data_IF_863873000193
#
_entry.id   IF_863873000193
#
_cell.length_a   1.000
_cell.length_b   1.000
_cell.length_c   1.000
_cell.angle_alpha   90.00
_cell.angle_beta   90.00
_cell.angle_gamma   90.00
#
_symmetry.space_group_name_H-M   'P 1'
#
loop_
_entity.id
_entity.type
_entity.pdbx_description
1 polymer ?
#
# COMPACT_ATOMS: atom_id res chain seq x y z
N UNK A 1 -35.94 -31.12 13.31
CA UNK A 1 -35.34 -31.65 12.33
C UNK A 1 -35.12 -29.84 11.80
N UNK A 2 -33.46 -29.38 12.42
CA UNK A 2 -32.27 -28.83 11.56
C UNK A 2 -32.42 -28.67 10.34
N UNK A 3 -32.25 -27.34 9.98
CA UNK A 3 -30.73 -26.69 8.99
C UNK A 3 -30.66 -25.49 8.84
N UNK A 4 -29.90 -25.27 9.75
CA UNK A 4 -29.02 -23.57 9.64
C UNK A 4 -27.92 -23.68 8.58
N UNK A 5 -28.50 -23.14 7.29
CA UNK A 5 -27.32 -22.56 6.41
C UNK A 5 -26.86 -21.15 6.53
N UNK A 6 -25.28 -21.15 6.96
CA UNK A 6 -24.47 -20.26 7.22
C UNK A 6 -23.84 -19.97 5.74
N UNK A 7 -23.90 -18.53 5.14
CA UNK A 7 -23.10 -18.14 4.34
C UNK A 7 -22.56 -16.75 4.43
N UNK A 8 -21.41 -16.67 4.72
CA UNK A 8 -20.80 -15.42 4.63
C UNK A 8 -20.74 -14.31 3.75
N UNK A 9 -21.08 -12.87 4.15
CA UNK A 9 -20.56 -11.83 3.67
C UNK A 9 -19.17 -12.30 2.45
N UNK A 10 -19.67 -11.81 1.31
CA UNK A 10 -19.00 -11.69 0.09
C UNK A 10 -18.72 -10.23 -0.02
N UNK A 11 -18.02 -9.27 1.00
CA UNK A 11 -17.44 -7.93 0.48
C UNK A 11 -16.87 -7.92 -1.07
N UNK A 12 -17.64 -6.96 -1.82
CA UNK A 12 -16.95 -6.58 -2.83
C UNK A 12 -15.18 -5.91 -3.18
N UNK A 13 -14.33 -6.57 -3.83
CA UNK A 13 -13.04 -5.73 -3.43
C UNK A 13 -13.06 -4.68 -4.98
N UNK A 14 -13.30 -3.02 -4.27
CA UNK A 14 -13.68 -2.33 -5.38
C UNK A 14 -11.86 -1.89 -5.66
N UNK A 15 -11.94 -2.40 -7.02
CA UNK A 15 -10.76 -2.52 -7.79
C UNK A 15 -10.80 -1.26 -8.46
N UNK A 16 -10.03 0.21 -7.68
CA UNK A 16 -10.13 1.34 -8.39
C UNK A 16 -9.06 1.64 -9.51
N UNK A 17 -10.06 1.18 -11.24
CA UNK A 17 -9.48 1.22 -11.99
C UNK A 17 -9.83 2.53 -12.76
N UNK A 18 -9.03 3.60 -12.59
CA UNK A 18 -9.39 4.58 -13.14
C UNK A 18 -9.85 4.83 -14.46
N UNK A 19 -10.64 5.31 -14.92
CA UNK A 19 -11.52 5.54 -16.18
C UNK A 19 -10.76 5.86 -17.45
N UNK A 20 -10.63 5.21 -18.44
CA UNK A 20 -9.65 5.95 -19.71
C UNK A 20 -11.11 5.79 -20.46
N UNK A 21 -11.49 7.25 -20.34
CA UNK A 21 -12.77 7.50 -21.53
C UNK A 21 -11.47 8.02 -22.77
N UNK A 22 -11.21 8.07 -23.57
CA UNK A 22 -10.55 8.70 -24.73
C UNK A 22 -11.35 8.39 -26.62
N UNK A 23 -12.75 9.11 -26.34
CA UNK A 23 -13.03 9.83 -27.33
C UNK A 23 -12.07 10.93 -28.14
N UNK A 24 -11.12 10.90 -29.04
CA UNK A 24 -10.77 11.72 -30.27
C UNK A 24 -9.57 11.08 -31.18
N UNK A 25 -9.62 11.61 -32.77
CA UNK A 25 -8.72 10.85 -33.15
C UNK A 25 -7.95 11.75 -33.47
N UNK A 26 -6.52 12.34 -33.48
CA UNK A 26 -6.07 13.23 -34.23
C UNK A 26 -4.11 13.10 -33.74
N UNK A 27 -3.32 12.73 -35.00
CA UNK A 27 -2.42 13.19 -35.70
C UNK A 27 -0.96 13.35 -35.50
N UNK A 28 -0.18 12.08 -35.12
CA UNK A 28 0.99 12.13 -36.38
C UNK A 28 2.13 13.32 -35.67
N UNK A 29 2.64 12.20 -34.37
CA UNK A 29 4.15 11.90 -34.23
C UNK A 29 4.15 11.32 -32.99
N UNK A 30 5.26 10.33 -33.13
CA UNK A 30 5.57 9.62 -32.10
C UNK A 30 6.50 10.25 -31.14
N UNK A 31 6.44 10.55 -30.27
CA UNK A 31 6.88 11.38 -29.25
C UNK A 31 7.51 9.92 -28.42
N UNK A 32 8.59 10.22 -29.13
CA UNK A 32 9.28 8.68 -28.09
C UNK A 32 9.35 9.30 -26.54
N UNK A 33 8.78 8.52 -25.82
CA UNK A 33 8.37 8.86 -24.34
C UNK A 33 9.79 8.12 -23.70
N UNK A 34 10.23 8.68 -22.75
CA UNK A 34 11.60 8.32 -22.36
C UNK A 34 11.59 6.96 -21.59
N UNK A 35 12.10 5.58 -22.09
CA UNK A 35 11.80 4.25 -21.69
C UNK A 35 11.67 4.77 -20.23
N UNK A 36 9.78 4.14 -19.60
CA UNK A 36 9.83 4.30 -18.24
C UNK A 36 10.53 3.55 -17.19
N UNK A 37 11.60 3.85 -16.65
CA UNK A 37 12.62 3.25 -16.05
C UNK A 37 11.57 2.92 -14.99
N UNK A 38 11.71 1.18 -14.95
CA UNK A 38 11.54 0.71 -14.44
C UNK A 38 11.91 -0.04 -13.04
N UNK A 39 11.54 -0.21 -11.71
CA UNK A 39 12.63 -0.57 -10.45
C UNK A 39 12.11 -1.76 -10.26
N UNK A 40 12.51 -3.57 -10.62
CA UNK A 40 12.65 -4.46 -10.27
C UNK A 40 12.69 -4.73 -8.83
N UNK A 41 12.69 -5.36 -7.90
CA UNK A 41 13.35 -5.89 -6.51
C UNK A 41 14.08 -7.35 -7.23
N UNK A 42 15.52 -7.14 -6.57
CA UNK A 42 16.10 -8.22 -7.08
C UNK A 42 16.61 -8.46 -5.84
N UNK A 43 15.57 -8.71 -4.93
CA UNK A 43 15.29 -9.33 -3.24
C UNK A 43 15.68 -11.13 -3.88
N UNK A 44 16.10 -12.00 -2.95
CA UNK A 44 16.57 -13.29 -3.06
C UNK A 44 15.35 -13.94 -3.09
N UNK A 45 14.14 -14.38 -3.65
CA UNK A 45 13.02 -15.02 -3.16
C UNK A 45 11.89 -13.92 -3.01
N UNK A 46 12.22 -12.85 -3.64
CA UNK A 46 10.81 -12.07 -3.99
C UNK A 46 10.01 -11.89 -4.67
N UNK A 47 9.29 -12.63 -4.62
CA UNK A 47 8.05 -13.07 -5.84
C UNK A 47 6.90 -11.59 -6.00
N UNK A 48 7.92 -10.71 -6.16
CA UNK A 48 6.97 -9.24 -6.12
C UNK A 48 6.65 -9.59 -8.05
N UNK A 49 5.58 -8.97 -8.82
CA UNK A 49 5.70 -9.65 -10.48
C UNK A 49 5.88 -8.28 -10.89
N UNK A 50 5.86 -7.37 -10.72
CA UNK A 50 5.63 -5.93 -11.38
C UNK A 50 6.65 -5.01 -11.06
N UNK A 51 7.74 -4.05 -11.95
CA UNK A 51 8.49 -3.34 -11.34
C UNK A 51 7.68 -2.63 -10.94
N UNK A 52 8.50 -1.90 -10.19
CA UNK A 52 8.25 -0.52 -9.21
C UNK A 52 8.16 0.99 -10.61
N UNK A 53 7.08 1.98 -10.70
CA UNK A 53 7.32 3.05 -11.65
C UNK A 53 8.18 4.01 -11.02
N UNK A 54 8.99 4.18 -9.56
CA UNK A 54 9.44 4.44 -9.46
C UNK A 54 10.49 4.10 -8.34
N UNK A 55 11.75 4.62 -8.08
CA UNK A 55 13.33 4.35 -6.90
C UNK A 55 12.42 4.17 -5.64
N UNK A 56 11.74 5.07 -5.29
CA UNK A 56 10.89 5.20 -3.58
C UNK A 56 9.80 4.07 -3.45
N UNK A 57 9.03 3.73 -4.39
CA UNK A 57 8.29 2.38 -4.41
C UNK A 57 8.77 1.13 -4.18
N UNK A 58 9.92 1.34 -4.79
CA UNK A 58 11.25 -0.21 -4.66
C UNK A 58 11.57 -0.48 -3.19
N UNK A 59 12.49 0.97 -3.21
CA UNK A 59 12.51 1.26 -1.44
C UNK A 59 11.94 1.06 -0.23
N UNK A 60 10.37 1.66 -0.46
CA UNK A 60 9.23 1.10 0.66
C UNK A 60 8.83 -0.49 -0.03
N UNK A 61 9.05 -1.07 -0.67
CA UNK A 61 8.79 -2.62 -0.69
C UNK A 61 9.79 -3.14 -0.13
N UNK A 62 11.38 -3.18 -0.25
CA UNK A 62 12.31 -3.49 0.37
C UNK A 62 12.28 -3.55 2.01
N UNK A 63 12.08 -1.85 2.69
CA UNK A 63 11.80 -1.67 3.67
C UNK A 63 10.63 -2.30 5.11
N UNK A 64 9.82 -3.12 3.92
CA UNK A 64 9.05 -3.62 4.42
C UNK A 64 8.60 -4.70 4.09
N UNK A 65 8.83 -5.73 2.85
CA UNK A 65 8.76 -6.75 2.92
C UNK A 65 10.34 -7.86 3.30
N UNK A 66 11.24 -6.94 2.80
CA UNK A 66 12.65 -7.47 2.82
C UNK A 66 13.53 -7.17 4.46
N UNK A 67 12.84 -6.26 5.16
CA UNK A 67 13.66 -5.59 6.79
C UNK A 67 12.51 -5.59 7.63
N UNK A 68 11.45 -5.82 7.18
CA UNK A 68 9.95 -5.74 8.00
C UNK A 68 10.52 -4.21 8.84
N UNK A 69 10.70 -3.15 8.41
CA UNK A 69 10.82 -2.28 9.09
C UNK A 69 9.42 -1.80 9.34
N UNK A 70 8.97 -2.17 11.10
CA UNK A 70 7.79 -1.55 11.33
C UNK A 70 7.98 -0.08 12.44
N UNK A 71 6.75 0.68 12.12
CA UNK A 71 6.98 1.95 13.50
C UNK A 71 6.33 1.76 14.93
N UNK A 72 6.94 2.09 15.68
CA UNK A 72 6.00 1.76 17.06
C UNK A 72 5.22 3.19 17.18
N UNK A 73 3.88 2.99 17.53
CA UNK A 73 3.42 3.70 17.86
C UNK A 73 3.47 4.24 19.20
N UNK A 74 3.91 5.85 19.16
CA UNK A 74 4.72 6.24 20.94
C UNK A 74 3.61 6.48 21.64
N UNK A 75 2.28 6.15 21.71
CA UNK A 75 1.20 6.22 22.66
C UNK A 75 1.00 5.21 23.92
N UNK A 76 1.29 5.69 24.72
CA UNK A 76 1.76 4.09 25.95
C UNK A 76 0.26 3.33 25.82
N UNK A 77 0.12 1.97 26.04
CA UNK A 77 -1.00 1.05 25.93
C UNK A 77 -1.39 0.97 24.18
N UNK A 78 -0.28 1.33 23.59
CA UNK A 78 -1.33 1.25 21.85
C UNK A 78 -0.42 -0.14 21.80
N UNK A 79 -1.42 -1.49 20.95
CA UNK A 79 -1.01 -2.61 20.58
C UNK A 79 -0.12 -2.60 19.45
N UNK A 80 -0.28 -1.40 18.77
CA UNK A 80 0.62 -1.06 17.25
C UNK A 80 2.39 -0.81 17.89
N UNK A 81 2.92 -2.07 18.52
CA UNK A 81 4.03 -2.06 18.84
C UNK A 81 5.28 -3.01 18.09
N UNK A 82 5.96 -3.32 18.23
CA UNK A 82 7.12 -4.24 17.63
C UNK A 82 6.67 -5.08 16.73
N UNK A 83 5.91 -6.30 16.69
CA UNK A 83 5.58 -6.98 15.80
C UNK A 83 4.43 -6.45 14.98
N UNK A 84 3.60 -5.49 15.71
CA UNK A 84 2.59 -5.28 15.40
C UNK A 84 2.60 -3.66 14.95
N UNK A 85 3.76 -3.40 14.67
CA UNK A 85 3.75 -1.81 14.29
C UNK A 85 3.39 -1.44 13.23
N UNK A 86 3.20 -0.55 12.89
CA UNK A 86 3.02 0.37 11.62
C UNK A 86 3.46 0.15 10.42
N UNK A 87 3.15 -0.55 9.44
CA UNK A 87 3.89 -1.07 8.36
C UNK A 87 5.00 0.53 7.49
N UNK A 88 4.84 1.82 8.16
CA UNK A 88 5.39 2.70 7.74
C UNK A 88 5.45 4.28 8.56
N UNK A 89 6.10 5.04 8.88
CA UNK A 89 5.91 6.34 9.64
C UNK A 89 5.32 7.19 8.91
N UNK A 90 5.03 7.63 7.56
CA UNK A 90 3.99 8.61 7.22
C UNK A 90 2.23 7.91 7.44
N UNK A 91 2.29 6.76 7.60
CA UNK A 91 0.83 6.49 8.51
C UNK A 91 0.79 6.62 9.91
N UNK A 92 2.03 6.62 10.59
CA UNK A 92 1.78 6.85 12.08
C UNK A 92 0.97 8.01 12.60
N UNK A 93 0.93 9.43 12.06
CA UNK A 93 0.09 10.45 11.93
C UNK A 93 -1.35 10.09 11.57
N UNK A 94 -1.80 9.40 10.91
CA UNK A 94 -3.07 8.82 10.49
C UNK A 94 -3.38 8.15 11.26
N UNK A 95 -2.69 7.36 11.93
CA UNK A 95 -2.88 5.81 13.31
C UNK A 95 -3.46 6.98 14.51
N UNK A 96 -2.31 7.79 14.72
CA UNK A 96 -2.63 8.75 15.62
C UNK A 96 -3.86 9.29 15.88
N UNK A 97 -4.09 10.06 14.65
CA UNK A 97 -5.76 10.88 14.28
C UNK A 97 -6.45 9.71 14.74
N UNK A 98 -6.52 9.02 14.08
CA UNK A 98 -8.16 7.61 13.89
C UNK A 98 -8.04 6.71 15.01
N UNK A 99 -7.09 6.56 16.02
CA UNK A 99 -7.05 5.77 17.24
C UNK A 99 -6.76 6.41 18.62
N UNK A 100 -5.97 7.91 18.46
CA UNK A 100 -5.34 8.09 19.50
C UNK A 100 -5.47 9.72 19.52
N UNK A 101 -6.97 10.32 19.01
CA UNK A 101 -7.77 11.32 18.25
C UNK A 101 -7.36 12.81 19.52
N UNK A 102 -7.36 12.00 21.22
CA UNK A 102 -7.32 12.37 21.93
C UNK A 102 -5.89 12.52 22.62
N UNK A 103 -4.74 12.51 22.06
CA UNK A 103 -3.36 11.88 22.39
C UNK A 103 -2.10 13.44 21.57
N UNK A 104 -3.03 13.90 20.91
CA UNK A 104 -2.31 15.31 20.13
C UNK A 104 -2.24 16.29 20.24
N UNK A 105 -1.94 17.00 21.64
CA UNK A 105 -1.86 18.00 22.46
C UNK A 105 -1.51 18.14 24.44
N UNK A 106 -0.42 17.76 24.41
CA UNK A 106 0.43 18.46 25.11
C UNK A 106 1.98 18.76 24.53
#
# INVERSE_FOLDING_TARGET
MNQTHNSADQHPHISHHGRQNSDSPIDGSPRTRPERRSYPCNSPGCAWPSPFPTRQALTRHREAVHLDIRVNCPVPGCDRVGDNGIKRKDNLPAHIRNKHQNHLGE
#
